data_IF_514820217282
#
_entry.id   IF_514820217282
#
_cell.length_a   1.000
_cell.length_b   1.000
_cell.length_c   1.000
_cell.angle_alpha   90.00
_cell.angle_beta   90.00
_cell.angle_gamma   90.00
#
_symmetry.space_group_name_H-M   'P 1'
#
loop_
_entity.id
_entity.type
_entity.pdbx_description
1 polymer ?
#
# COMPACT_ATOMS: atom_id res chain seq x y z
N UNK A 1 5.91 28.75 3.88
CA UNK A 1 6.40 27.16 4.28
C UNK A 1 5.35 26.14 3.84
N UNK A 2 4.70 26.52 2.76
CA UNK A 2 3.43 25.67 2.50
C UNK A 2 3.85 24.69 1.56
N UNK A 3 4.97 24.72 0.56
CA UNK A 3 5.70 23.83 -0.57
C UNK A 3 6.37 22.85 0.19
N UNK A 4 7.00 23.45 1.12
CA UNK A 4 7.40 21.97 2.21
C UNK A 4 6.17 20.79 2.72
N UNK A 5 5.17 21.53 3.13
CA UNK A 5 3.89 20.68 3.38
C UNK A 5 3.40 19.92 1.81
N UNK A 6 3.12 20.51 1.00
CA UNK A 6 2.34 20.03 -0.08
C UNK A 6 3.88 18.80 -0.62
N UNK A 7 4.42 18.98 -0.68
CA UNK A 7 6.06 18.04 -0.95
C UNK A 7 5.76 16.58 -0.08
N UNK A 8 6.04 17.12 1.49
CA UNK A 8 6.31 16.01 2.02
C UNK A 8 4.69 15.25 2.01
N UNK A 9 3.32 15.90 1.99
CA UNK A 9 2.17 15.15 2.10
C UNK A 9 2.01 14.25 0.26
N UNK A 10 2.45 14.80 -0.31
CA UNK A 10 2.75 14.21 -1.94
C UNK A 10 3.74 13.13 -1.84
N UNK A 11 5.25 12.90 -0.75
CA UNK A 11 5.80 12.11 -0.52
C UNK A 11 5.22 10.69 -0.11
N UNK A 12 4.85 11.33 1.04
CA UNK A 12 4.20 10.65 1.86
C UNK A 12 2.69 9.63 1.43
N UNK A 13 1.85 10.47 0.39
CA UNK A 13 1.05 9.63 -0.15
C UNK A 13 1.90 8.42 -1.23
N UNK A 14 2.42 8.86 -1.73
CA UNK A 14 3.50 7.82 -2.56
C UNK A 14 4.16 6.47 -2.36
N UNK A 15 4.70 7.13 -0.75
CA UNK A 15 5.14 5.93 -0.14
C UNK A 15 4.12 4.98 0.77
N UNK A 16 2.70 5.66 1.22
CA UNK A 16 1.56 4.99 1.08
C UNK A 16 1.05 3.75 -0.06
N UNK A 17 0.82 4.37 -1.49
CA UNK A 17 0.94 3.43 -2.43
C UNK A 17 1.98 2.35 -2.87
N UNK A 18 3.06 2.53 -2.64
CA UNK A 18 4.00 1.96 -2.73
C UNK A 18 3.93 0.94 -1.48
N UNK A 19 3.86 0.90 -0.41
CA UNK A 19 3.79 0.30 0.61
C UNK A 19 2.27 -0.69 0.39
N UNK A 20 1.58 -0.36 0.51
CA UNK A 20 0.37 -1.05 -0.07
C UNK A 20 0.31 -1.69 -1.26
N UNK A 21 0.99 -1.63 -2.40
CA UNK A 21 1.44 -2.83 -3.22
C UNK A 21 2.60 -3.91 -3.08
N UNK A 22 3.62 -3.56 -2.50
CA UNK A 22 4.98 -4.22 -2.54
C UNK A 22 4.78 -5.36 -0.80
N UNK A 23 4.02 -4.57 0.35
CA UNK A 23 4.08 -5.20 1.28
C UNK A 23 2.85 -5.83 1.62
N UNK A 24 1.62 -5.84 1.00
CA UNK A 24 0.21 -6.41 1.15
C UNK A 24 0.31 -7.64 1.46
N UNK A 25 -0.54 -8.14 2.55
CA UNK A 25 -0.99 -9.84 2.38
C UNK A 25 -0.76 -10.39 1.35
N UNK A 26 0.04 -11.58 1.18
CA UNK A 26 -0.44 -12.51 0.01
C UNK A 26 -2.24 -13.02 0.01
N UNK A 27 -3.00 -12.65 -0.89
CA UNK A 27 -4.01 -13.86 -1.23
C UNK A 27 -3.88 -15.42 -0.57
N UNK A 28 -4.91 -15.07 0.21
CA UNK A 28 -4.73 -16.49 1.14
C UNK A 28 -5.87 -17.31 0.47
N UNK A 29 -5.30 -18.41 -0.75
CA UNK A 29 -6.27 -19.40 -0.83
C UNK A 29 -6.77 -20.60 -0.72
N UNK A 30 -7.83 -20.22 -0.08
CA UNK A 30 -8.82 -21.04 0.65
C UNK A 30 -9.07 -22.25 -0.48
N UNK A 31 -8.29 -23.44 -0.28
CA UNK A 31 -8.45 -24.68 -1.33
C UNK A 31 -10.09 -25.38 -0.72
N UNK A 32 -11.31 -24.99 -1.45
CA UNK A 32 -12.26 -26.27 -0.92
C UNK A 32 -11.86 -27.58 -1.39
N UNK A 33 -11.67 -28.06 0.00
CA UNK A 33 -12.17 -29.44 0.20
C UNK A 33 -12.91 -30.18 -0.44
N UNK A 34 -12.26 -30.79 -2.01
CA UNK A 34 -13.33 -31.63 -2.83
C UNK A 34 -13.02 -32.82 -1.72
N UNK A 35 -14.31 -33.19 -1.59
CA UNK A 35 -15.00 -34.31 -0.54
C UNK A 35 -13.76 -35.59 -0.89
#
# INVERSE_FOLDING_TARGET
MESVAYILIFALALGVLFFSIAFREPPRIEKKEEK
#
